data_IF_082288736885
#
_entry.id   IF_082288736885
#
_cell.length_a   1.000
_cell.length_b   1.000
_cell.length_c   1.000
_cell.angle_alpha   90.00
_cell.angle_beta   90.00
_cell.angle_gamma   90.00
#
_symmetry.space_group_name_H-M   'P 1'
#
loop_
_entity.id
_entity.type
_entity.pdbx_description
1 polymer ?
#
# COMPACT_ATOMS: atom_id res chain seq x y z
N UNK A 1 -0.76 33.34 22.83
CA UNK A 1 0.67 33.46 22.64
C UNK A 1 0.52 34.68 21.58
N UNK A 2 1.79 35.13 20.62
CA UNK A 2 2.27 36.17 19.76
C UNK A 2 2.54 34.41 18.26
N UNK A 3 1.41 34.78 17.69
CA UNK A 3 1.47 34.14 16.15
C UNK A 3 3.18 33.74 15.78
N UNK A 4 3.04 35.20 14.88
CA UNK A 4 4.94 35.28 14.37
C UNK A 4 5.67 35.97 14.79
N UNK A 5 7.26 35.39 14.89
CA UNK A 5 8.35 35.68 15.06
C UNK A 5 8.41 37.14 15.59
N UNK A 6 9.42 37.40 16.48
CA UNK A 6 9.68 39.01 16.20
C UNK A 6 11.50 38.66 16.68
N UNK A 7 12.33 39.75 16.58
CA UNK A 7 13.62 39.72 16.85
C UNK A 7 14.04 39.27 18.12
N UNK A 8 13.16 39.05 18.96
CA UNK A 8 13.55 38.83 19.97
C UNK A 8 13.53 37.11 20.88
N UNK A 9 12.19 36.69 19.91
CA UNK A 9 11.77 35.44 20.04
C UNK A 9 10.80 34.92 18.92
N UNK A 10 10.67 33.58 19.09
CA UNK A 10 9.62 32.81 18.26
C UNK A 10 8.74 32.76 18.41
N UNK A 11 7.73 33.22 17.42
CA UNK A 11 6.18 32.57 17.87
C UNK A 11 5.89 31.79 18.07
N UNK A 12 4.63 31.47 18.15
CA UNK A 12 3.95 29.55 18.72
C UNK A 12 3.69 29.11 17.53
N UNK A 13 3.48 29.78 16.50
CA UNK A 13 3.40 28.73 15.09
C UNK A 13 4.78 28.07 15.01
N UNK A 14 5.81 28.39 14.65
CA UNK A 14 7.43 28.16 14.84
C UNK A 14 7.60 27.28 15.59
N UNK A 15 7.30 27.66 17.19
CA UNK A 15 7.48 26.36 18.22
C UNK A 15 6.83 25.16 18.07
N UNK A 16 5.47 25.39 17.69
CA UNK A 16 4.47 24.29 17.27
C UNK A 16 5.18 23.58 16.26
N UNK A 17 5.40 24.02 15.48
CA UNK A 17 6.00 23.22 14.00
C UNK A 17 7.07 22.56 14.33
N UNK A 18 8.11 23.20 14.90
CA UNK A 18 9.60 22.85 15.98
C UNK A 18 8.86 21.42 16.53
N UNK A 19 8.07 21.68 17.34
CA UNK A 19 7.96 20.33 18.23
C UNK A 19 7.10 19.61 17.83
N UNK A 20 6.08 19.44 16.61
CA UNK A 20 5.63 18.55 15.92
C UNK A 20 6.27 18.08 14.99
N UNK A 21 7.29 18.64 14.16
CA UNK A 21 8.19 17.77 13.27
C UNK A 21 9.18 16.88 14.66
N UNK A 22 10.05 17.30 15.41
CA UNK A 22 10.66 16.65 16.42
C UNK A 22 9.69 15.17 17.07
N UNK A 23 8.35 15.65 17.60
CA UNK A 23 7.89 14.70 18.16
C UNK A 23 7.35 13.47 17.29
N UNK A 24 7.52 13.86 15.78
CA UNK A 24 6.73 12.90 14.62
C UNK A 24 7.95 12.25 14.24
N UNK A 25 9.63 12.84 14.03
CA UNK A 25 10.73 12.29 13.67
C UNK A 25 10.97 11.21 14.86
N UNK A 26 10.86 11.73 16.02
CA UNK A 26 11.13 10.67 17.47
C UNK A 26 10.02 9.39 16.74
N UNK A 27 8.90 9.23 16.80
CA UNK A 27 7.83 8.54 16.34
C UNK A 27 8.34 7.73 15.14
N UNK A 28 8.80 8.49 14.46
CA UNK A 28 8.99 7.54 12.88
C UNK A 28 10.35 6.63 13.45
N UNK A 29 11.45 7.03 13.72
CA UNK A 29 12.88 5.95 14.37
C UNK A 29 11.74 4.67 15.10
N UNK A 30 11.37 5.22 16.11
CA UNK A 30 10.32 4.08 17.27
C UNK A 30 9.23 3.31 16.12
N UNK A 31 8.82 4.22 14.97
CA UNK A 31 7.82 2.71 14.11
C UNK A 31 8.75 1.86 13.27
N UNK A 32 10.14 2.77 12.80
CA UNK A 32 11.40 1.77 11.87
C UNK A 32 11.88 0.68 12.59
N UNK A 33 12.39 1.32 13.57
CA UNK A 33 13.05 0.23 14.39
C UNK A 33 12.35 -1.21 15.07
N UNK A 34 10.72 -0.89 15.34
CA UNK A 34 9.66 -1.57 15.64
C UNK A 34 9.19 -2.30 14.11
N UNK A 35 9.20 -1.77 12.92
CA UNK A 35 8.41 -2.53 11.72
C UNK A 35 9.99 -3.50 11.37
N UNK A 36 11.02 -2.78 11.37
CA UNK A 36 12.38 -3.84 10.97
C UNK A 36 12.29 -5.33 11.93
N UNK A 37 12.21 -4.83 13.41
CA UNK A 37 12.43 -5.98 14.24
C UNK A 37 11.16 -6.91 13.88
N UNK A 38 9.95 -6.94 13.76
CA UNK A 38 9.02 -7.21 13.36
C UNK A 38 9.05 -9.00 12.17
N UNK A 39 8.39 -9.95 12.67
CA UNK A 39 8.47 -11.53 11.39
C UNK A 39 7.23 -10.60 10.47
N UNK A 40 7.81 -11.47 9.31
CA UNK A 40 6.10 -10.96 8.28
C UNK A 40 4.93 -11.67 9.12
N UNK A 41 4.00 -10.53 8.85
CA UNK A 41 2.68 -10.58 9.24
C UNK A 41 1.99 -9.14 9.44
N UNK A 42 0.45 -9.27 10.09
CA UNK A 42 -0.02 -8.11 9.76
C UNK A 42 0.71 -6.78 10.42
N UNK A 43 1.07 -7.68 12.17
CA UNK A 43 1.89 -6.58 12.64
C UNK A 43 2.95 -5.20 11.97
N UNK A 44 3.87 -6.30 10.82
CA UNK A 44 4.51 -5.49 10.77
C UNK A 44 4.11 -4.70 9.24
N UNK A 45 3.20 -5.23 8.44
CA UNK A 45 2.72 -4.62 7.17
C UNK A 45 1.90 -2.98 7.49
N UNK A 46 1.32 -3.62 9.04
CA UNK A 46 0.58 -2.21 9.75
C UNK A 46 1.28 -1.13 10.15
N UNK A 47 2.99 -1.51 10.28
CA UNK A 47 3.94 -0.93 11.07
C UNK A 47 4.76 -0.30 9.44
N UNK A 48 4.30 -0.60 8.40
CA UNK A 48 4.74 -0.28 7.16
C UNK A 48 4.06 0.95 6.87
N UNK A 49 2.85 1.04 6.88
CA UNK A 49 1.78 1.51 6.41
C UNK A 49 2.23 2.70 7.07
N UNK A 50 1.66 3.01 8.54
CA UNK A 50 2.29 4.16 9.86
C UNK A 50 3.11 4.35 9.11
N UNK A 51 4.47 4.09 9.00
CA UNK A 51 6.10 4.49 8.64
C UNK A 51 6.07 5.15 7.08
N UNK A 52 4.75 4.81 6.39
CA UNK A 52 5.02 5.60 5.29
C UNK A 52 3.93 6.86 5.43
N UNK A 53 2.92 6.69 6.00
CA UNK A 53 1.80 7.84 6.15
C UNK A 53 2.68 8.78 6.95
N UNK A 54 3.25 8.65 7.90
CA UNK A 54 4.22 9.64 9.33
C UNK A 54 4.89 10.30 8.15
N UNK A 55 5.31 9.59 7.05
CA UNK A 55 6.91 9.82 6.55
C UNK A 55 6.46 11.36 5.60
N UNK A 56 5.31 11.36 5.05
CA UNK A 56 4.40 12.23 4.41
C UNK A 56 3.78 13.00 5.38
N UNK A 57 3.68 12.70 6.42
CA UNK A 57 3.07 13.89 7.49
C UNK A 57 4.32 14.79 7.75
N UNK A 58 5.57 14.49 7.77
CA UNK A 58 6.86 14.72 7.82
C UNK A 58 7.34 15.71 6.88
N UNK A 59 7.15 15.31 5.73
CA UNK A 59 7.13 16.09 4.76
C UNK A 59 6.03 17.13 4.88
N UNK A 60 4.96 17.17 5.27
CA UNK A 60 4.30 18.47 4.77
C UNK A 60 4.21 19.10 6.14
N UNK A 61 4.32 18.99 7.03
CA UNK A 61 5.22 19.76 8.33
C UNK A 61 6.11 20.29 7.97
N UNK A 62 7.59 19.94 7.45
CA UNK A 62 8.76 20.37 7.40
C UNK A 62 8.11 21.21 6.23
N UNK A 63 7.79 21.21 5.26
CA UNK A 63 7.48 22.32 4.33
C UNK A 63 6.98 23.36 4.45
N UNK A 64 5.60 23.04 5.36
CA UNK A 64 4.98 24.23 6.33
C UNK A 64 6.08 24.79 6.98
N UNK A 65 7.12 24.41 8.00
CA UNK A 65 8.03 25.22 8.70
C UNK A 65 8.90 26.13 7.93
N UNK A 66 9.55 25.29 6.94
CA UNK A 66 10.45 26.00 5.91
C UNK A 66 9.69 27.12 5.41
N UNK A 67 8.53 27.38 4.90
CA UNK A 67 7.64 28.01 4.05
C UNK A 67 7.61 29.44 5.43
N UNK A 68 7.32 29.06 6.96
CA UNK A 68 7.02 29.93 7.66
C UNK A 68 8.48 30.54 8.01
N UNK A 69 9.22 29.77 7.97
CA UNK A 69 10.88 30.06 8.44
C UNK A 69 11.30 31.37 7.43
N UNK A 70 11.05 31.16 5.94
CA UNK A 70 11.35 31.97 5.01
C UNK A 70 10.38 33.37 4.84
N UNK A 71 9.13 32.92 5.70
CA UNK A 71 8.13 34.47 5.51
C UNK A 71 8.16 35.16 7.09
N UNK A 72 9.00 34.61 8.29
CA UNK A 72 9.02 35.33 8.84
C UNK A 72 10.37 35.45 9.58
N UNK A 73 10.68 36.86 10.13
CA UNK A 73 12.04 37.32 10.87
C UNK A 73 12.35 35.96 11.57
N UNK A 74 13.78 35.50 11.89
CA UNK A 74 14.82 34.84 12.07
C UNK A 74 15.21 35.24 13.59
N UNK A 75 15.05 35.27 15.05
CA UNK A 75 15.89 36.45 16.19
C UNK A 75 17.34 35.47 16.41
N UNK A 76 17.88 36.41 16.12
CA UNK A 76 19.82 35.94 15.98
C UNK A 76 19.91 34.93 16.86
N UNK A 77 20.87 34.20 16.14
CA UNK A 77 22.27 33.64 16.78
C UNK A 77 22.79 34.51 17.67
N UNK A 78 22.71 33.77 19.05
CA UNK A 78 23.05 33.96 20.71
C UNK A 78 25.09 33.94 20.58
N UNK A 79 25.52 35.34 20.73
CA UNK A 79 26.93 35.57 20.98
C UNK A 79 27.84 34.92 19.58
N UNK A 80 29.07 35.51 19.32
CA UNK A 80 29.96 35.95 18.65
C UNK A 80 30.44 35.04 17.69
N UNK A 81 30.70 33.85 18.02
CA UNK A 81 31.44 32.92 17.22
C UNK A 81 30.83 32.61 16.10
N UNK A 82 32.14 32.82 15.06
CA UNK A 82 31.71 32.79 14.02
C UNK A 82 31.37 31.20 12.79
N UNK A 83 32.46 30.53 13.81
CA UNK A 83 31.84 28.66 13.39
C UNK A 83 30.92 28.30 13.78
N UNK A 84 30.38 28.69 15.26
CA UNK A 84 29.29 28.15 15.53
C UNK A 84 28.11 29.09 15.05
N UNK A 85 27.98 29.88 14.47
CA UNK A 85 26.71 30.42 13.50
C UNK A 85 27.02 29.89 11.87
N UNK A 86 28.08 29.40 11.76
CA UNK A 86 28.32 28.96 10.58
C UNK A 86 27.77 27.18 10.38
N UNK A 87 28.02 26.66 11.61
CA UNK A 87 28.15 25.36 11.66
C UNK A 87 26.08 25.42 12.05
N UNK A 88 25.53 25.95 12.92
CA UNK A 88 24.33 26.36 13.10
C UNK A 88 23.51 26.52 11.49
N UNK A 89 23.65 27.15 10.90
CA UNK A 89 23.56 27.32 9.56
C UNK A 89 23.11 26.44 9.03
N UNK A 90 24.12 25.83 8.77
CA UNK A 90 24.72 24.41 7.84
C UNK A 90 23.90 22.98 8.29
N UNK A 91 23.54 23.03 9.70
CA UNK A 91 23.18 22.25 9.90
C UNK A 91 21.37 22.34 10.03
N UNK A 92 20.84 23.39 10.36
CA UNK A 92 19.76 23.47 10.10
C UNK A 92 19.24 23.24 8.50
N UNK A 93 20.01 23.90 7.84
CA UNK A 93 19.72 23.96 6.12
C UNK A 93 19.98 22.03 6.02
N UNK A 94 21.10 21.32 6.64
CA UNK A 94 20.95 20.14 6.23
C UNK A 94 19.95 19.00 6.90
N UNK A 95 19.44 19.12 8.07
CA UNK A 95 18.02 18.71 8.55
C UNK A 95 16.65 19.12 7.40
N UNK A 96 16.87 20.51 7.33
CA UNK A 96 15.20 20.80 6.49
C UNK A 96 15.96 19.82 4.78
N UNK A 97 16.85 19.70 4.25
CA UNK A 97 17.15 18.59 3.34
C UNK A 97 16.83 17.14 3.63
N UNK A 98 18.08 16.95 4.55
CA UNK A 98 17.20 15.72 4.71
C UNK A 98 15.54 14.92 5.16
N UNK A 99 14.69 15.71 5.91
CA UNK A 99 13.54 15.57 6.58
C UNK A 99 12.61 15.96 5.20
N UNK A 100 13.23 16.19 4.24
CA UNK A 100 12.68 16.44 2.61
C UNK A 100 12.60 15.40 1.42
N UNK A 101 14.28 15.05 1.50
CA UNK A 101 14.55 14.04 0.80
C UNK A 101 14.07 12.77 1.10
N UNK A 102 13.95 12.32 2.10
CA UNK A 102 13.54 10.86 2.84
C UNK A 102 12.56 10.52 2.71
N UNK A 103 11.17 11.19 2.93
CA UNK A 103 9.78 11.01 2.69
C UNK A 103 9.96 10.72 0.97
N UNK A 104 10.34 12.01 0.15
CA UNK A 104 9.81 11.76 -1.15
C UNK A 104 10.94 10.52 -1.92
N UNK A 105 12.09 9.92 -1.21
CA UNK A 105 12.77 8.99 -1.72
C UNK A 105 12.46 7.53 -1.29
N UNK A 106 10.91 7.67 0.07
CA UNK A 106 10.87 6.79 0.49
C UNK A 106 9.29 6.53 -0.20
N UNK A 107 8.82 7.51 -0.72
CA UNK A 107 7.63 7.46 -1.91
C UNK A 107 8.07 6.83 -3.29
N UNK A 108 8.87 7.54 -3.54
CA UNK A 108 10.09 7.05 -4.78
C UNK A 108 10.09 5.54 -4.93
N UNK A 109 10.94 4.68 -3.94
CA UNK A 109 11.22 3.49 -3.43
C UNK A 109 9.72 2.96 -3.68
N UNK A 110 8.53 3.18 -2.71
CA UNK A 110 7.30 2.63 -2.68
C UNK A 110 6.60 2.19 -4.24
N UNK A 111 7.10 3.24 -5.26
CA UNK A 111 6.37 3.44 -6.34
C UNK A 111 7.02 2.49 -7.02
N UNK A 112 8.51 2.48 -7.49
CA UNK A 112 9.67 1.46 -8.20
C UNK A 112 9.18 0.11 -7.66
N UNK A 113 8.78 -0.12 -6.48
CA UNK A 113 8.28 -1.53 -5.95
C UNK A 113 7.02 -2.13 -6.11
N UNK A 114 6.07 -1.02 -6.72
CA UNK A 114 4.62 -1.30 -7.39
C UNK A 114 3.56 -1.27 -5.81
N UNK A 115 4.44 -0.92 -4.90
CA UNK A 115 3.51 -0.79 -3.91
C UNK A 115 2.99 0.41 -3.30
N UNK A 116 1.81 0.57 -3.74
CA UNK A 116 0.87 1.76 -4.11
C UNK A 116 1.48 2.37 -1.92
N UNK A 117 1.58 3.75 -2.02
CA UNK A 117 1.69 4.54 -0.80
C UNK A 117 -0.59 5.47 -0.78
N UNK A 118 -0.47 4.45 0.44
CA UNK A 118 -1.87 4.85 1.33
C UNK A 118 -1.85 5.45 2.65
N UNK A 119 -1.88 7.04 2.26
CA UNK A 119 -2.27 7.69 3.47
C UNK A 119 -2.85 7.38 4.90
N UNK A 120 -2.54 6.99 5.71
CA UNK A 120 -3.97 6.33 6.96
C UNK A 120 -4.94 5.56 6.52
N UNK A 121 -4.63 4.83 5.16
CA UNK A 121 -5.95 4.37 4.78
C UNK A 121 -6.89 5.05 4.23
N UNK A 122 -6.86 6.63 3.83
CA UNK A 122 -7.77 7.07 3.14
C UNK A 122 -7.72 7.72 2.40
N UNK A 123 -6.53 7.61 1.54
CA UNK A 123 -6.41 7.88 0.53
C UNK A 123 -4.83 7.47 -0.28
N UNK A 124 -4.82 6.70 -1.52
CA UNK A 124 -4.23 5.99 -2.29
C UNK A 124 -3.85 7.21 -3.03
N UNK A 125 -2.09 7.39 -2.74
CA UNK A 125 -1.27 8.31 -3.63
C UNK A 125 -0.74 7.85 -5.25
N UNK A 126 -0.96 8.65 -5.93
CA UNK A 126 -0.41 8.47 -7.37
C UNK A 126 1.22 7.79 -7.78
N UNK A 127 1.24 6.88 -8.41
CA UNK A 127 2.77 6.47 -8.02
C UNK A 127 3.22 7.23 -9.15
N UNK A 128 4.82 8.20 -8.92
CA UNK A 128 4.84 9.48 -9.73
C UNK A 128 5.89 8.89 -10.89
N UNK A 129 6.57 7.72 -10.83
CA UNK A 129 7.50 6.78 -11.83
C UNK A 129 6.59 5.35 -11.66
N UNK A 130 6.81 4.70 -12.94
CA UNK A 130 6.71 2.90 -13.28
C UNK A 130 7.46 2.33 -12.34
N UNK A 131 6.90 1.30 -12.03
CA UNK A 131 7.51 0.19 -11.30
C UNK A 131 9.16 -0.20 -11.84
N UNK A 132 10.12 -0.42 -11.44
CA UNK A 132 11.80 -0.62 -11.46
C UNK A 132 12.28 -0.78 -10.19
N UNK A 133 12.73 -2.54 -10.84
CA UNK A 133 13.58 -2.89 -9.37
C UNK A 133 14.60 -2.82 -9.09
N UNK A 134 15.98 -1.93 -9.97
CA UNK A 134 16.76 -1.32 -10.01
C UNK A 134 16.96 -0.13 -8.95
N UNK A 135 16.03 0.62 -9.48
CA UNK A 135 15.71 2.47 -8.90
C UNK A 135 14.68 1.78 -7.59
N UNK A 136 14.49 0.67 -7.38
CA UNK A 136 13.46 0.55 -5.92
C UNK A 136 14.92 0.04 -5.09
N UNK A 137 15.91 -1.17 -5.32
CA UNK A 137 17.13 -0.88 -4.64
C UNK A 137 18.03 0.22 -4.13
N UNK A 138 18.02 1.33 -5.54
CA UNK A 138 18.57 2.17 -5.41
C UNK A 138 18.29 3.09 -4.38
N UNK A 139 16.75 3.68 -4.32
CA UNK A 139 16.03 4.34 -3.37
C UNK A 139 15.95 4.00 -1.81
N UNK A 140 15.77 2.81 -2.25
CA UNK A 140 16.10 2.00 -0.69
C UNK A 140 17.75 2.48 -0.19
N UNK A 141 18.59 1.93 -0.62
CA UNK A 141 20.17 2.36 -0.15
C UNK A 141 20.27 3.59 0.10
N UNK A 142 19.53 4.65 -0.48
CA UNK A 142 19.77 6.22 -0.61
C UNK A 142 18.76 6.50 0.72
N UNK A 143 17.71 6.04 1.02
CA UNK A 143 16.74 6.17 1.90
C UNK A 143 17.20 5.60 3.22
N UNK A 144 17.81 4.69 3.37
CA UNK A 144 18.68 4.09 4.49
C UNK A 144 19.83 4.66 4.98
N UNK A 145 20.73 5.06 4.39
CA UNK A 145 21.88 6.30 3.97
C UNK A 145 21.64 7.72 4.49
N UNK A 146 20.16 8.28 4.24
CA UNK A 146 19.38 9.48 4.90
C UNK A 146 19.47 9.37 6.23
N UNK A 147 18.73 8.16 6.50
CA UNK A 147 18.21 7.88 7.55
C UNK A 147 19.10 7.55 8.99
N UNK A 148 20.22 6.83 8.51
CA UNK A 148 21.36 7.10 9.88
C UNK A 148 21.86 8.33 9.61
N UNK A 149 22.07 9.37 8.62
CA UNK A 149 22.77 10.60 8.55
C UNK A 149 21.89 11.62 9.45
N UNK A 150 20.39 11.47 9.22
CA UNK A 150 19.71 12.39 9.65
C UNK A 150 19.32 11.59 11.21
N UNK A 151 19.90 10.99 11.66
CA UNK A 151 19.57 10.39 13.07
C UNK A 151 21.04 10.98 14.12
N UNK A 152 21.96 10.81 13.25
CA UNK A 152 23.33 11.52 13.76
C UNK A 152 23.24 13.16 13.67
N UNK A 153 22.37 13.62 12.64
CA UNK A 153 22.33 15.22 12.64
C UNK A 153 21.28 15.69 13.61
N UNK A 154 20.33 14.85 13.80
CA UNK A 154 19.04 14.88 15.04
C UNK A 154 20.05 14.80 16.71
N UNK A 155 20.34 13.92 16.69
CA UNK A 155 21.58 13.14 18.16
C UNK A 155 22.64 14.51 18.32
N UNK A 156 23.35 14.99 16.98
CA UNK A 156 24.22 16.05 17.32
C UNK A 156 23.46 17.63 17.20
N UNK A 157 22.27 17.86 17.10
CA UNK A 157 21.21 19.12 17.39
C UNK A 157 20.87 18.65 18.71
N UNK A 158 20.57 17.94 18.98
CA UNK A 158 20.06 17.93 21.01
C UNK A 158 21.04 18.05 21.19
N UNK A 159 22.23 17.74 21.21
CA UNK A 159 23.66 17.72 21.88
C UNK A 159 24.16 19.40 21.94
N UNK A 160 23.97 19.76 20.59
CA UNK A 160 24.60 21.06 20.46
C UNK A 160 23.40 22.44 21.61
N UNK A 161 22.06 21.75 21.30
CA UNK A 161 20.89 22.48 22.38
C UNK A 161 21.22 22.50 23.95
N UNK A 162 21.04 21.38 24.15
CA UNK A 162 21.53 21.03 25.37
C UNK A 162 22.99 21.45 25.74
N UNK A 163 24.21 21.30 25.16
CA UNK A 163 25.50 21.93 25.62
C UNK A 163 24.74 23.60 25.58
N UNK A 164 24.47 24.40 24.94
CA UNK A 164 23.63 25.63 24.86
C UNK A 164 23.00 26.15 26.23
N UNK A 165 22.14 25.36 26.52
CA UNK A 165 21.23 25.23 27.94
C UNK A 165 22.16 25.24 28.75
N UNK A 166 22.77 23.97 29.56
CA UNK A 166 23.60 23.61 30.87
C UNK A 166 24.76 24.37 30.56
N UNK A 167 25.59 24.17 29.81
CA UNK A 167 27.57 24.56 29.61
C UNK A 167 27.55 26.10 29.62
N UNK A 168 26.71 26.53 28.22
CA UNK A 168 26.58 28.25 27.64
C UNK A 168 26.00 28.60 28.43
N UNK A 169 24.75 28.44 28.92
CA UNK A 169 23.14 28.98 29.57
C UNK A 169 22.72 29.79 29.45
N UNK A 170 22.61 29.81 27.85
CA UNK A 170 22.04 30.97 26.52
C UNK A 170 20.71 30.45 26.84
N UNK A 171 19.81 31.65 26.12
CA UNK A 171 18.42 31.08 26.00
C UNK A 171 18.08 30.67 24.69
N UNK A 172 18.94 29.37 23.60
CA UNK A 172 18.90 28.76 22.68
C UNK A 172 17.76 27.89 23.10
N UNK A 173 17.59 26.75 23.76
CA UNK A 173 16.48 25.72 24.07
C UNK A 173 15.48 26.30 24.62
N UNK A 174 15.56 27.08 25.33
CA UNK A 174 14.23 27.99 26.51
C UNK A 174 13.14 29.33 25.27
N UNK A 175 13.79 29.24 23.96
CA UNK A 175 13.07 29.97 22.84
C UNK A 175 11.93 29.08 21.78
N UNK A 176 12.29 28.05 22.62
CA UNK A 176 11.42 26.89 21.78
C UNK A 176 10.28 26.32 21.79
N UNK A 177 10.10 25.99 23.39
CA UNK A 177 8.87 25.22 24.34
C UNK A 177 7.65 25.55 24.42
N UNK A 178 6.77 24.85 23.78
CA UNK A 178 5.16 24.91 24.13
C UNK A 178 3.97 24.37 23.46
N UNK A 179 3.46 23.69 23.95
CA UNK A 179 1.73 23.47 23.94
C UNK A 179 1.12 22.11 22.89
N UNK A 180 -0.09 21.21 22.51
CA UNK A 180 -0.46 20.44 21.56
C UNK A 180 -1.80 20.39 21.78
N UNK A 181 -2.55 19.43 20.59
CA UNK A 181 -4.05 19.51 20.82
C UNK A 181 -4.41 18.10 19.47
N UNK A 182 -5.82 17.52 19.62
CA UNK A 182 -5.86 16.68 18.51
C UNK A 182 -7.57 16.53 18.25
N UNK A 183 -7.93 15.62 17.35
CA UNK A 183 -9.31 15.60 16.80
C UNK A 183 -9.39 14.10 15.80
N UNK A 184 -10.19 13.63 15.78
CA UNK A 184 -11.09 12.32 14.93
C UNK A 184 -12.36 11.87 14.37
N UNK A 185 -12.85 11.47 12.89
CA UNK A 185 -14.07 11.53 12.48
C UNK A 185 -14.58 10.06 11.92
N UNK A 186 -15.28 9.80 11.01
CA UNK A 186 -16.31 8.40 10.41
C UNK A 186 -17.04 9.01 9.31
N UNK A 187 -17.93 8.13 8.59
CA UNK A 187 -17.97 6.67 7.86
C UNK A 187 -18.82 6.60 6.93
N UNK A 188 -19.07 5.07 6.56
CA UNK A 188 -19.96 5.05 5.46
C UNK A 188 -20.93 3.76 5.15
N UNK A 189 -21.33 3.60 3.82
CA UNK A 189 -22.46 2.34 3.42
C UNK A 189 -23.02 2.00 2.02
N UNK A 190 -23.58 1.09 1.80
CA UNK A 190 -23.67 0.00 0.45
C UNK A 190 -24.78 -0.41 -0.28
N UNK A 191 -24.77 -2.10 -1.03
CA UNK A 191 -25.70 -1.99 -2.36
C UNK A 191 -25.75 -3.73 -2.76
N UNK A 192 -26.77 -3.90 -3.21
CA UNK A 192 -27.02 -5.62 -4.14
C UNK A 192 -28.01 -6.04 -4.81
N UNK A 193 -27.83 -7.12 -5.74
CA UNK A 193 -28.83 -7.74 -6.81
C UNK A 193 -28.86 -9.12 -7.52
N UNK A 194 -28.84 -9.91 -8.44
CA UNK A 194 -29.35 -11.39 -8.23
C UNK A 194 -29.31 -12.19 -9.30
N UNK A 195 -29.61 -13.15 -9.94
CA UNK A 195 -29.05 -14.34 -10.89
C UNK A 195 -29.79 -14.72 -11.75
N UNK A 196 -29.34 -16.03 -13.04
CA UNK A 196 -29.59 -17.41 -12.98
C UNK A 196 -29.07 -17.89 -14.09
N UNK A 197 -28.83 -19.27 -14.55
CA UNK A 197 -28.68 -20.38 -15.16
C UNK A 197 -28.63 -20.47 -17.03
N UNK A 198 -27.47 -21.32 -17.20
CA UNK A 198 -26.87 -21.39 -18.16
C UNK A 198 -26.77 -22.28 -19.36
N UNK A 199 -25.17 -22.54 -20.26
CA UNK A 199 -25.40 -23.11 -21.92
C UNK A 199 -23.39 -24.15 -22.31
N UNK A 200 -23.37 -24.29 -23.82
CA UNK A 200 -22.63 -25.72 -24.22
C UNK A 200 -21.16 -26.09 -23.94
N UNK A 201 -20.35 -26.06 -25.63
CA UNK A 201 -18.74 -26.44 -25.22
C UNK A 201 -17.61 -25.85 -26.45
N UNK A 202 -16.08 -25.64 -26.00
CA UNK A 202 -15.08 -24.97 -26.57
C UNK A 202 -13.72 -25.49 -26.14
N UNK A 203 -12.70 -24.86 -26.17
CA UNK A 203 -10.96 -24.34 -25.36
C UNK A 203 -10.25 -23.46 -25.53
N UNK A 204 -8.78 -23.08 -24.59
CA UNK A 204 -8.49 -21.84 -24.20
C UNK A 204 -7.08 -21.81 -24.43
N UNK A 205 -6.39 -20.56 -24.14
CA UNK A 205 -5.04 -20.41 -24.85
C UNK A 205 -4.50 -19.20 -23.67
N UNK A 206 -3.72 -19.94 -23.04
CA UNK A 206 -3.25 -19.27 -21.26
C UNK A 206 -2.36 -18.13 -21.67
N UNK A 207 -1.03 -18.08 -22.79
CA UNK A 207 -0.76 -17.28 -23.22
C UNK A 207 -1.49 -15.42 -23.90
N UNK A 208 -2.12 -15.77 -24.20
CA UNK A 208 -3.39 -15.25 -24.83
C UNK A 208 -4.66 -14.21 -23.65
N UNK A 209 -4.69 -15.14 -22.48
CA UNK A 209 -5.39 -15.08 -21.52
C UNK A 209 -4.91 -14.82 -19.80
N UNK A 210 -5.82 -14.20 -19.02
CA UNK A 210 -5.24 -13.81 -17.89
C UNK A 210 -6.36 -14.02 -16.73
N UNK A 211 -5.75 -14.72 -15.69
CA UNK A 211 -6.87 -14.73 -14.16
C UNK A 211 -6.22 -13.86 -13.24
N UNK A 212 -6.86 -12.87 -12.41
CA UNK A 212 -6.73 -11.61 -12.02
C UNK A 212 -7.35 -11.64 -11.00
N UNK A 213 -6.82 -11.18 -9.58
CA UNK A 213 -7.65 -10.87 -8.00
C UNK A 213 -7.34 -9.49 -7.35
N UNK A 214 -8.32 -8.81 -7.14
CA UNK A 214 -8.15 -7.12 -6.44
C UNK A 214 -8.55 -7.51 -5.18
N UNK A 215 -7.97 -7.32 -4.55
CA UNK A 215 -8.73 -7.32 -2.63
C UNK A 215 -7.84 -5.85 -2.45
N UNK A 216 -8.52 -5.15 -1.06
CA UNK A 216 -8.30 -4.21 -0.22
C UNK A 216 -7.50 -4.32 0.51
N UNK A 217 -6.05 -4.08 1.00
CA UNK A 217 -5.05 -4.18 1.81
C UNK A 217 -4.89 -2.67 2.36
N UNK A 218 -5.09 -2.51 3.68
CA UNK A 218 -4.82 -0.57 4.59
C UNK A 218 -5.76 -0.23 3.61
N UNK A 219 -7.11 -0.25 2.96
CA UNK A 219 -7.37 0.58 1.88
C UNK A 219 -7.17 0.46 0.74
N UNK A 220 -5.95 0.03 -0.01
CA UNK A 220 -5.13 0.04 -0.51
C UNK A 220 -6.06 -0.52 -2.20
N UNK A 221 -6.66 -0.56 -3.19
CA UNK A 221 -6.84 -2.09 -4.12
C UNK A 221 -5.17 -2.53 -4.30
N UNK A 222 -4.60 -3.59 -3.90
CA UNK A 222 -3.31 -4.45 -4.50
C UNK A 222 -4.45 -5.54 -5.43
N UNK A 223 -4.03 -5.53 -6.84
CA UNK A 223 -4.12 -6.25 -7.99
C UNK A 223 -3.50 -7.48 -7.85
N UNK A 224 -3.02 -8.93 -8.07
CA UNK A 224 -2.91 -9.72 -8.04
C UNK A 224 -3.18 -10.85 -9.31
N UNK A 225 -1.87 -11.58 -10.02
CA UNK A 225 -2.36 -12.60 -11.12
C UNK A 225 -2.24 -13.87 -10.35
N UNK A 226 -2.80 -15.10 -11.20
CA UNK A 226 -1.90 -16.40 -11.07
C UNK A 226 -1.68 -16.42 -12.62
N UNK A 227 -0.34 -17.06 -12.28
CA UNK A 227 0.62 -17.06 -13.82
C UNK A 227 0.73 -18.09 -14.34
N UNK A 228 0.43 -19.54 -13.72
CA UNK A 228 0.06 -20.97 -13.89
C UNK A 228 -1.16 -21.68 -13.74
N UNK A 229 -2.31 -22.20 -14.78
CA UNK A 229 -3.66 -22.34 -14.81
C UNK A 229 -3.56 -23.27 -16.13
N UNK A 230 -4.41 -24.38 -16.19
CA UNK A 230 -5.51 -24.52 -17.01
C UNK A 230 -7.37 -23.92 -17.44
N UNK A 231 -7.63 -24.10 -18.12
CA UNK A 231 -9.04 -23.58 -18.92
C UNK A 231 -9.36 -24.57 -19.27
N UNK A 232 -10.52 -25.62 -19.23
CA UNK A 232 -10.73 -26.67 -20.21
C UNK A 232 -11.76 -25.89 -20.25
N UNK A 233 -12.71 -24.91 -21.58
CA UNK A 233 -13.89 -24.63 -21.48
C UNK A 233 -14.75 -25.34 -22.64
N UNK A 234 -15.93 -25.83 -21.89
CA UNK A 234 -17.32 -26.06 -22.52
C UNK A 234 -18.07 -24.69 -22.20
N UNK A 235 -18.55 -24.64 -23.82
CA UNK A 235 -19.81 -23.30 -24.21
C UNK A 235 -20.30 -23.46 -25.68
N UNK A 236 -21.37 -23.22 -25.78
CA UNK A 236 -22.14 -23.54 -27.25
C UNK A 236 -22.85 -21.76 -27.80
N UNK A 237 -22.60 -20.79 -28.49
CA UNK A 237 -23.12 -19.88 -29.15
C UNK A 237 -24.83 -19.70 -29.29
N UNK A 238 -24.92 -21.27 -29.60
CA UNK A 238 -26.22 -21.31 -30.07
C UNK A 238 -27.51 -22.72 -29.18
N UNK A 239 -26.78 -23.12 -28.23
CA UNK A 239 -27.44 -24.07 -27.76
C UNK A 239 -28.27 -24.07 -26.13
N UNK A 240 -28.25 -25.02 -25.21
CA UNK A 240 -28.79 -24.82 -24.03
C UNK A 240 -28.13 -25.05 -23.02
N UNK A 241 -26.95 -25.61 -22.43
CA UNK A 241 -26.22 -26.54 -21.22
C UNK A 241 -24.19 -26.65 -21.38
N UNK A 242 -23.86 -26.24 -20.51
CA UNK A 242 -22.52 -27.11 -20.37
C UNK A 242 -21.15 -26.52 -19.83
N UNK A 243 -20.47 -26.93 -19.45
CA UNK A 243 -19.65 -26.74 -18.80
C UNK A 243 -18.01 -26.00 -18.65
N UNK A 244 -17.80 -25.15 -17.83
CA UNK A 244 -16.24 -24.77 -17.83
C UNK A 244 -15.48 -24.98 -16.41
N UNK A 245 -14.33 -25.60 -16.71
CA UNK A 245 -13.67 -26.17 -15.59
C UNK A 245 -12.06 -25.53 -16.01
N UNK A 246 -11.50 -24.68 -14.71
CA UNK A 246 -10.93 -23.50 -14.81
C UNK A 246 -9.72 -24.72 -13.18
N UNK A 247 -8.64 -25.42 -13.67
CA UNK A 247 -7.50 -25.22 -12.40
C UNK A 247 -6.26 -24.68 -12.04
N UNK A 248 -6.00 -23.65 -11.12
CA UNK A 248 -5.20 -23.11 -10.57
C UNK A 248 -3.93 -23.07 -9.73
N UNK A 249 -2.86 -23.16 -10.32
CA UNK A 249 -1.81 -23.72 -9.51
C UNK A 249 -1.50 -22.10 -8.22
N UNK A 250 -1.89 -22.53 -7.55
CA UNK A 250 -2.51 -21.30 -6.31
C UNK A 250 -0.74 -20.47 -5.85
N UNK A 251 -0.06 -21.48 -5.88
CA UNK A 251 1.51 -21.20 -6.14
C UNK A 251 2.10 -20.29 -6.99
N UNK A 252 1.52 -19.91 -7.98
CA UNK A 252 2.07 -19.33 -9.31
C UNK A 252 1.53 -17.55 -8.78
N UNK A 253 0.56 -17.49 -7.84
CA UNK A 253 0.22 -16.14 -7.70
C UNK A 253 1.38 -15.61 -7.53
N UNK A 254 1.06 -13.68 -8.05
CA UNK A 254 1.96 -12.68 -7.93
C UNK A 254 1.71 -11.74 -8.03
N UNK A 255 1.85 -10.75 -6.36
CA UNK A 255 0.73 -9.13 -6.26
C UNK A 255 2.33 -8.84 -6.46
N UNK A 256 3.48 -8.58 -7.13
CA UNK A 256 4.29 -7.73 -7.28
C UNK A 256 5.66 -7.44 -6.73
N UNK A 257 5.16 -8.22 -5.26
CA UNK A 257 5.83 -8.25 -3.99
C UNK A 257 5.80 -9.24 -2.90
N UNK A 258 7.26 -9.70 -3.49
CA UNK A 258 7.86 -10.88 -2.82
C UNK A 258 7.41 -11.57 -1.25
N UNK A 259 7.01 -9.99 -0.51
CA UNK A 259 7.34 -10.40 1.15
C UNK A 259 5.25 -10.88 0.79
N UNK A 260 4.74 -10.06 0.62
CA UNK A 260 3.13 -10.16 0.45
C UNK A 260 2.84 -11.90 -0.41
N UNK A 261 3.79 -11.81 -1.16
CA UNK A 261 3.20 -12.99 -1.96
C UNK A 261 3.66 -14.69 -1.13
N UNK A 262 4.88 -14.50 -0.08
CA UNK A 262 5.61 -14.85 0.78
C UNK A 262 4.39 -15.39 1.60
N UNK A 263 4.09 -14.29 2.58
CA UNK A 263 2.89 -14.37 3.02
C UNK A 263 1.20 -15.14 2.69
N UNK A 264 0.86 -14.61 1.40
CA UNK A 264 -0.54 -15.12 0.95
C UNK A 264 -0.10 -16.83 0.29
N UNK A 265 0.80 -17.46 0.46
CA UNK A 265 0.89 -18.55 -0.06
C UNK A 265 0.90 -19.56 1.45
N UNK A 266 1.13 -18.72 2.45
CA UNK A 266 1.25 -19.47 4.12
C UNK A 266 -0.27 -19.93 4.13
N UNK A 267 -0.07 -20.66 5.09
CA UNK A 267 -1.28 -21.46 6.34
C UNK A 267 -2.84 -20.57 6.31
N UNK A 268 -2.49 -19.19 6.64
CA UNK A 268 -3.76 -18.28 6.78
C UNK A 268 -4.50 -17.84 5.65
N UNK A 269 -3.39 -18.05 4.69
CA UNK A 269 -3.86 -17.27 3.28
C UNK A 269 -4.45 -18.49 2.43
N UNK A 270 -3.60 -18.76 1.46
CA UNK A 270 -4.28 -19.83 0.08
C UNK A 270 -3.19 -21.41 0.85
N UNK A 271 -2.27 -21.72 1.74
CA UNK A 271 -2.07 -22.67 2.48
C UNK A 271 -1.10 -23.77 1.15
N UNK A 272 -0.55 -23.15 0.45
CA UNK A 272 -0.30 -23.80 -1.28
C UNK A 272 0.26 -25.62 -0.81
N UNK A 273 0.75 -25.43 0.36
CA UNK A 273 1.48 -26.68 0.56
C UNK A 273 0.77 -27.78 0.96
N UNK A 274 -0.79 -27.53 1.12
CA UNK A 274 -1.88 -28.36 1.53
C UNK A 274 -2.77 -28.08 0.56
N UNK A 275 -3.29 -27.15 -0.35
CA UNK A 275 -4.24 -27.00 -1.18
C UNK A 275 -3.04 -26.38 -2.51
N UNK A 276 -2.60 -27.27 -3.08
CA UNK A 276 -1.65 -27.00 -4.53
C UNK A 276 -2.73 -25.77 -5.64
N UNK A 277 -4.01 -26.69 -5.92
CA UNK A 277 -4.89 -26.60 -6.67
C UNK A 277 -5.83 -25.56 -6.44
N UNK A 278 -6.54 -24.45 -6.89
CA UNK A 278 -7.61 -23.55 -7.08
C UNK A 278 -8.48 -24.64 -8.38
N UNK A 279 -9.59 -24.96 -8.16
CA UNK A 279 -10.37 -25.18 -9.51
C UNK A 279 -12.17 -24.46 -9.17
N UNK A 280 -12.11 -24.11 -10.38
CA UNK A 280 -13.76 -23.56 -10.63
C UNK A 280 -14.34 -24.16 -11.52
N UNK A 281 -15.44 -25.09 -11.12
CA UNK A 281 -16.36 -25.67 -12.14
C UNK A 281 -17.55 -25.24 -12.17
N UNK A 282 -18.06 -24.53 -13.62
CA UNK A 282 -19.22 -24.33 -13.64
C UNK A 282 -19.50 -25.02 -14.84
N UNK A 283 -20.75 -25.38 -14.77
CA UNK A 283 -21.65 -26.43 -15.50
C UNK A 283 -23.10 -25.82 -16.02
N UNK A 284 -23.09 -24.87 -16.39
CA UNK A 284 -24.06 -24.25 -17.15
C UNK A 284 -23.47 -23.07 -17.54
N UNK A 285 -23.24 -22.35 -19.10
CA UNK A 285 -22.66 -21.33 -19.48
C UNK A 285 -23.68 -20.37 -20.26
N UNK A 286 -24.70 -19.24 -19.94
CA UNK A 286 -25.89 -18.67 -20.55
C UNK A 286 -25.56 -17.52 -21.36
N UNK A 287 -26.08 -16.77 -22.61
CA UNK A 287 -26.50 -15.49 -22.29
C UNK A 287 -27.54 -14.70 -21.89
N UNK A 288 -27.55 -13.69 -21.66
CA UNK A 288 -28.51 -12.64 -20.65
C UNK A 288 -28.54 -11.26 -21.55
N UNK A 289 -29.44 -10.49 -20.60
CA UNK A 289 -29.26 -9.10 -21.63
C UNK A 289 -27.45 -8.02 -21.32
N UNK A 290 -27.03 -8.63 -20.92
CA UNK A 290 -25.68 -7.61 -20.91
C UNK A 290 -24.49 -8.42 -21.57
N UNK A 291 -24.66 -9.49 -21.93
CA UNK A 291 -23.31 -10.96 -22.11
C UNK A 291 -24.03 -12.20 -21.72
N UNK A 292 -22.65 -12.66 -20.82
CA UNK A 292 -22.89 -14.26 -20.15
C UNK A 292 -23.09 -14.36 -19.10
N UNK A 293 -23.11 -15.42 -18.50
CA UNK A 293 -23.23 -15.36 -17.26
C UNK A 293 -22.60 -17.31 -17.04
N UNK A 294 -21.66 -17.84 -15.83
CA UNK A 294 -21.58 -19.07 -15.81
C UNK A 294 -21.40 -19.39 -13.98
N UNK A 295 -22.20 -19.90 -13.55
CA UNK A 295 -23.14 -21.02 -12.55
C UNK A 295 -22.06 -22.01 -12.24
N UNK A 296 -21.39 -22.03 -11.19
CA UNK A 296 -20.54 -23.13 -11.04
C UNK A 296 -20.40 -22.86 -9.10
N UNK A 297 -19.13 -23.86 -9.30
CA UNK A 297 -18.41 -23.75 -7.28
C UNK A 297 -17.01 -23.24 -7.90
N UNK A 298 -16.76 -22.45 -7.19
CA UNK A 298 -14.92 -22.11 -6.47
C UNK A 298 -15.23 -23.28 -5.83
N UNK A 299 -13.58 -24.18 -5.61
CA UNK A 299 -12.89 -24.91 -4.72
C UNK A 299 -11.68 -24.25 -4.39
N UNK A 300 -11.74 -23.66 -3.24
CA UNK A 300 -10.13 -23.12 -3.19
C UNK A 300 -10.06 -23.01 -1.23
N UNK A 301 -8.58 -23.37 -0.94
CA UNK A 301 -8.40 -23.94 0.05
C UNK A 301 -9.39 -25.35 1.04
N UNK A 302 -9.16 -26.15 0.18
CA UNK A 302 -10.06 -27.04 0.59
C UNK A 302 -12.08 -26.72 0.61
N UNK A 303 -12.34 -25.41 0.36
CA UNK A 303 -13.31 -24.98 0.35
C UNK A 303 -14.56 -25.18 -0.69
N UNK A 304 -15.46 -25.40 -0.87
CA UNK A 304 -16.42 -25.58 -2.48
C UNK A 304 -17.54 -24.03 -1.94
N UNK A 305 -18.13 -23.46 -2.91
CA UNK A 305 -18.64 -22.17 -2.78
C UNK A 305 -19.36 -21.75 -4.14
N UNK A 306 -21.11 -21.64 -4.01
CA UNK A 306 -21.41 -21.61 -5.60
C UNK A 306 -21.33 -20.06 -5.78
N UNK A 307 -20.99 -19.78 -6.76
CA UNK A 307 -20.72 -18.59 -7.74
C UNK A 307 -21.02 -18.51 -8.83
N UNK A 308 -21.26 -17.29 -9.59
CA UNK A 308 -22.33 -16.41 -10.90
C UNK A 308 -21.00 -15.61 -11.29
N UNK A 309 -20.15 -15.81 -12.09
CA UNK A 309 -19.20 -15.48 -13.52
C UNK A 309 -20.46 -14.44 -14.48
N UNK A 310 -20.94 -13.53 -14.00
CA UNK A 310 -20.69 -12.61 -15.38
C UNK A 310 -19.49 -12.28 -16.71
N UNK A 311 -20.23 -12.67 -17.42
CA UNK A 311 -18.70 -11.92 -18.60
C UNK A 311 -19.22 -11.59 -19.91
N UNK A 312 -18.62 -10.94 -20.85
CA UNK A 312 -18.91 -10.65 -21.81
C UNK A 312 -18.32 -11.67 -22.80
N UNK A 313 -18.76 -11.71 -24.22
CA UNK A 313 -18.60 -12.65 -24.99
C UNK A 313 -17.89 -12.34 -26.48
N UNK A 314 -16.95 -12.52 -27.10
CA UNK A 314 -16.97 -11.66 -28.73
C UNK A 314 -16.45 -13.20 -29.34
N UNK A 315 -16.83 -13.22 -30.52
CA UNK A 315 -16.21 -14.46 -31.27
C UNK A 315 -16.06 -13.68 -32.46
N UNK A 316 -14.42 -13.54 -32.99
CA UNK A 316 -14.09 -13.21 -34.35
C UNK A 316 -13.83 -14.08 -34.98
N UNK A 317 -14.70 -14.95 -35.62
CA UNK A 317 -14.07 -16.37 -36.26
C UNK A 317 -14.00 -17.53 -35.60
N UNK A 318 -12.86 -17.93 -35.86
CA UNK A 318 -12.68 -19.58 -34.63
C UNK A 318 -12.36 -19.19 -33.23
N UNK A 319 -11.96 -17.90 -33.34
CA UNK A 319 -11.23 -17.09 -31.45
C UNK A 319 -12.56 -16.76 -31.38
N UNK A 320 -12.08 -17.01 -29.96
CA UNK A 320 -13.46 -16.27 -28.43
C UNK A 320 -12.45 -15.87 -27.78
N UNK A 321 -12.90 -14.50 -27.55
CA UNK A 321 -12.82 -13.19 -26.31
C UNK A 321 -13.78 -13.42 -25.28
N UNK A 322 -13.55 -13.91 -23.77
CA UNK A 322 -14.17 -13.53 -22.82
C UNK A 322 -13.62 -12.84 -21.89
N UNK A 323 -14.51 -11.71 -21.43
CA UNK A 323 -14.00 -10.49 -20.41
C UNK A 323 -15.02 -10.34 -18.99
N UNK A 324 -14.53 -10.94 -17.95
CA UNK A 324 -15.91 -11.14 -16.81
C UNK A 324 -15.34 -10.91 -15.54
N UNK A 325 -16.07 -10.48 -14.94
CA UNK A 325 -15.69 -10.23 -13.27
C UNK A 325 -16.83 -10.27 -12.05
N UNK A 326 -16.28 -10.72 -10.79
CA UNK A 326 -17.28 -10.94 -9.92
C UNK A 326 -16.20 -10.61 -8.66
N UNK A 327 -17.47 -10.54 -7.39
CA UNK A 327 -16.95 -10.14 -6.07
C UNK A 327 -17.22 -10.99 -5.16
N UNK A 328 -16.19 -11.82 -4.41
CA UNK A 328 -16.23 -12.74 -3.50
C UNK A 328 -15.82 -12.39 -2.19
N UNK A 329 -16.90 -13.02 -0.84
CA UNK A 329 -15.91 -12.78 0.61
C UNK A 329 -14.54 -14.52 0.33
N UNK A 330 -13.53 -13.75 0.88
CA UNK A 330 -12.58 -14.54 1.34
C UNK A 330 -12.81 -15.69 2.55
N UNK A 331 -13.34 -14.92 3.44
CA UNK A 331 -14.07 -15.77 4.74
C UNK A 331 -14.55 -17.51 4.11
N UNK A 332 -14.95 -17.01 3.21
CA UNK A 332 -16.33 -18.46 2.76
C UNK A 332 -15.03 -19.47 2.44
N UNK A 333 -14.07 -19.15 1.83
CA UNK A 333 -13.02 -20.12 1.75
C UNK A 333 -11.84 -20.33 2.55
N UNK A 334 -12.51 -19.19 3.96
CA UNK A 334 -10.98 -19.11 4.69
C UNK A 334 -9.76 -18.88 4.73
N UNK A 335 -9.54 -17.78 3.85
CA UNK A 335 -8.38 -17.49 3.03
C UNK A 335 -8.27 -16.07 4.14
N UNK A 336 -6.88 -15.65 4.54
CA UNK A 336 -6.81 -15.07 5.96
C UNK A 336 -7.39 -14.71 7.42
N UNK A 337 -6.86 -15.08 7.98
CA UNK A 337 -7.03 -16.09 8.80
C UNK A 337 -6.07 -16.07 10.67
N UNK A 338 -6.70 -16.45 11.65
CA UNK A 338 -5.81 -15.75 12.77
C UNK A 338 -5.65 -14.00 13.17
N UNK A 339 -4.50 -13.53 12.85
CA UNK A 339 -4.59 -12.13 12.72
C UNK A 339 -5.05 -11.47 11.91
N UNK A 340 -5.55 -12.32 10.50
CA UNK A 340 -5.87 -11.53 9.12
C UNK A 340 -7.40 -11.85 9.29
N UNK A 341 -7.73 -12.49 10.37
CA UNK A 341 -9.85 -12.58 10.22
C UNK A 341 -10.55 -11.43 10.27
N UNK A 342 -10.06 -10.30 10.54
CA UNK A 342 -10.15 -8.93 10.45
C UNK A 342 -10.20 -7.99 8.83
N UNK A 343 -11.31 -7.52 8.26
CA UNK A 343 -11.42 -6.78 7.43
C UNK A 343 -11.07 -5.45 7.64
N UNK A 344 -9.97 -5.14 8.84
CA UNK A 344 -9.30 -4.22 8.59
C UNK A 344 -7.97 -3.75 8.06
N UNK A 345 -7.99 -5.33 8.15
CA UNK A 345 -5.98 -5.73 7.78
C UNK A 345 -6.06 -5.47 6.07
N UNK A 346 -7.00 -6.73 5.60
CA UNK A 346 -7.65 -7.13 4.23
C UNK A 346 -8.99 -7.11 4.05
N UNK A 347 -9.24 -6.24 3.04
CA UNK A 347 -10.78 -6.53 2.90
C UNK A 347 -11.50 -7.93 2.54
N UNK A 348 -13.05 -7.95 2.50
CA UNK A 348 -13.52 -8.82 2.88
C UNK A 348 -13.91 -9.58 1.04
N UNK A 349 -14.33 -8.32 0.57
CA UNK A 349 -14.73 -8.58 -0.65
C UNK A 349 -13.16 -8.54 -1.51
N UNK A 350 -13.10 -9.45 -2.65
CA UNK A 350 -12.08 -9.66 -3.25
C UNK A 350 -12.42 -10.12 -4.74
N UNK A 351 -11.86 -9.05 -5.63
CA UNK A 351 -13.09 -9.03 -7.02
C UNK A 351 -12.24 -9.88 -7.99
N UNK A 352 -12.63 -10.61 -8.28
CA UNK A 352 -11.90 -12.09 -9.50
C UNK A 352 -12.20 -11.35 -10.48
N UNK A 353 -11.01 -11.22 -11.63
CA UNK A 353 -11.56 -10.48 -12.64
C UNK A 353 -10.88 -11.72 -13.86
N UNK A 354 -11.28 -12.01 -14.97
CA UNK A 354 -10.75 -12.63 -16.32
C UNK A 354 -10.70 -12.38 -17.73
N UNK A 355 -9.40 -12.09 -18.14
CA UNK A 355 -9.84 -12.20 -19.72
C UNK A 355 -9.33 -13.54 -20.29
N UNK A 356 -10.40 -13.94 -21.31
CA UNK A 356 -10.09 -15.52 -21.62
C UNK A 356 -9.56 -15.14 -23.14
N UNK A 357 -8.79 -15.45 -24.02
CA UNK A 357 -8.53 -15.68 -25.11
C UNK A 357 -8.83 -17.75 -25.28
N UNK A 358 -9.94 -17.70 -26.01
CA UNK A 358 -10.26 -19.44 -26.76
C UNK A 358 -10.39 -19.24 -28.63
N UNK A 359 -10.23 -20.94 -28.54
CA UNK A 359 -10.48 -21.26 -30.28
C UNK A 359 -11.45 -22.40 -29.68
N UNK A 360 -12.26 -22.31 -30.84
CA UNK A 360 -12.98 -23.71 -30.96
C UNK A 360 -12.47 -24.74 -31.18
N UNK A 361 -12.89 -26.21 -30.50
CA UNK A 361 -12.49 -27.37 -30.93
C UNK A 361 -13.24 -27.50 -32.59
N UNK A 362 -12.56 -28.39 -33.00
CA UNK A 362 -12.69 -29.12 -34.22
C UNK A 362 -13.55 -30.16 -34.13
#
# INVERSE_FOLDING_TARGET
MAIRNSPERYGWAARGLHWLTALAVAAMFAIAWRMDALPVGLAKLQAYGWHKSLGLTILTVTVLRLLWRLANPQPPFLGDSAWQRRASTGAHWLLYACLIAMPVLGWLMSAAANTPVNLFGLVVLPNPIAPDRDLAQLFERAHGTLAYGLLALVALHVAAALKHHFRDRDATLRRMLAGAFVLVLVGAGAVRAAPAEELAPWHADPTRSRIAFTFTQLGTPIEGVFRDYTVDILFDPEGPAGEVRVVIETASLDTGDDDRDAQARGTEFFAVDAFPEAVFEAREIHGWSEGYRAVGSLTLKGRSEPLTLPFTLRIDGETAHAEGSLVVSRHDFAIGTGEWATNMAVGDEVTISISVTATRAE
#
